data_IF_303790165416
#
_entry.id   IF_303790165416
#
_cell.length_a   1.000
_cell.length_b   1.000
_cell.length_c   1.000
_cell.angle_alpha   90.00
_cell.angle_beta   90.00
_cell.angle_gamma   90.00
#
_symmetry.space_group_name_H-M   'P 1'
#
loop_
_entity.id
_entity.type
_entity.pdbx_description
1 polymer ?
#
# COMPACT_ATOMS: atom_id res chain seq x y z
N UNK A 1 9.48 -26.89 10.08
CA UNK A 1 10.05 -25.87 9.03
C UNK A 1 8.79 -24.70 9.35
N UNK A 2 9.95 -23.22 9.66
CA UNK A 2 9.15 -22.18 9.06
C UNK A 2 9.07 -21.61 8.22
N UNK A 3 7.44 -21.12 8.24
CA UNK A 3 7.13 -20.48 7.49
C UNK A 3 7.56 -19.38 7.09
N UNK A 4 8.31 -18.49 5.93
CA UNK A 4 8.45 -17.37 5.40
C UNK A 4 6.87 -16.23 5.60
N UNK A 5 6.91 -15.46 6.50
CA UNK A 5 6.28 -14.31 6.35
C UNK A 5 6.18 -13.54 5.08
N UNK A 6 4.84 -13.35 4.95
CA UNK A 6 4.71 -11.96 4.33
C UNK A 6 5.08 -11.06 4.40
N UNK A 7 5.98 -10.15 4.09
CA UNK A 7 6.31 -8.72 4.16
C UNK A 7 5.37 -7.68 3.58
N UNK A 8 5.47 -6.78 3.97
CA UNK A 8 4.05 -6.12 3.78
C UNK A 8 4.45 -4.60 4.24
N UNK A 9 4.52 -3.86 3.09
CA UNK A 9 4.82 -2.13 3.04
C UNK A 9 3.68 -0.92 3.17
N UNK A 10 3.32 -0.60 3.70
CA UNK A 10 1.99 0.33 3.84
C UNK A 10 2.26 1.81 3.74
N UNK A 11 2.01 2.05 2.79
CA UNK A 11 2.15 3.86 2.21
C UNK A 11 0.73 4.78 1.94
N UNK A 12 0.87 5.75 3.52
CA UNK A 12 -0.45 6.28 3.57
C UNK A 12 0.02 7.81 4.19
N UNK A 13 -0.40 8.47 3.65
CA UNK A 13 0.16 10.12 4.77
C UNK A 13 -0.69 10.38 6.02
N UNK A 14 -1.72 9.24 6.19
CA UNK A 14 -1.98 9.64 7.49
C UNK A 14 -1.98 8.45 8.74
N UNK A 15 -1.45 9.00 9.89
CA UNK A 15 -0.71 8.40 10.52
C UNK A 15 -1.96 7.54 11.68
N UNK A 16 -3.18 7.99 11.22
CA UNK A 16 -4.03 7.32 12.39
C UNK A 16 -4.03 5.77 11.21
N UNK A 17 -4.74 6.11 9.68
CA UNK A 17 -4.50 4.61 8.98
C UNK A 17 -3.41 4.25 9.11
N UNK A 18 -2.23 4.29 9.43
CA UNK A 18 -0.94 3.61 9.33
C UNK A 18 -0.92 2.80 10.84
N UNK A 19 -1.65 3.72 11.78
CA UNK A 19 -1.28 2.56 12.91
C UNK A 19 -2.63 1.53 13.15
N UNK A 20 -3.69 2.27 12.48
CA UNK A 20 -5.25 1.02 12.26
C UNK A 20 -4.56 -0.44 11.59
N UNK A 21 -3.69 0.00 10.35
CA UNK A 21 -3.35 -1.15 9.75
C UNK A 21 -2.31 -2.25 9.82
N UNK A 22 -1.06 -1.26 10.92
CA UNK A 22 0.07 -2.13 11.29
C UNK A 22 -0.64 -3.01 12.47
N UNK A 23 -1.42 -2.13 13.04
CA UNK A 23 -2.15 -2.92 14.71
C UNK A 23 -2.56 -4.42 13.75
N UNK A 24 -3.78 -4.20 13.01
CA UNK A 24 -4.72 -4.71 12.09
C UNK A 24 -3.93 -6.20 11.59
N UNK A 25 -2.27 -5.70 10.63
CA UNK A 25 -2.25 -6.90 9.74
C UNK A 25 -1.13 -7.58 10.99
N UNK A 26 -0.71 -7.07 11.73
CA UNK A 26 0.11 -7.70 12.92
C UNK A 26 -0.37 -8.61 13.75
N UNK A 27 -1.32 -8.81 13.80
CA UNK A 27 -2.29 -9.90 14.44
C UNK A 27 -2.08 -11.15 13.67
N UNK A 28 -1.57 -11.36 12.52
CA UNK A 28 -2.05 -12.11 11.69
C UNK A 28 -0.05 -12.68 11.69
N UNK A 29 0.23 -13.79 12.49
CA UNK A 29 1.40 -14.23 12.84
C UNK A 29 2.07 -14.32 10.97
N UNK A 30 1.34 -15.33 9.75
CA UNK A 30 1.87 -14.99 8.76
C UNK A 30 2.44 -13.99 7.92
N UNK A 31 2.06 -12.38 8.62
CA UNK A 31 2.36 -11.46 7.81
C UNK A 31 3.18 -10.52 8.87
N UNK A 32 4.42 -9.68 8.56
CA UNK A 32 5.40 -8.96 8.87
C UNK A 32 5.06 -7.75 8.20
N UNK A 33 4.58 -6.60 8.74
CA UNK A 33 4.28 -5.21 8.48
C UNK A 33 6.42 -5.26 8.40
N UNK A 34 6.91 -4.47 7.51
CA UNK A 34 8.57 -4.39 7.17
C UNK A 34 8.35 -2.95 7.44
N UNK A 35 7.40 -1.86 6.94
CA UNK A 35 8.03 -1.12 7.27
C UNK A 35 6.69 0.48 6.80
N UNK A 36 6.99 1.32 7.14
CA UNK A 36 5.76 2.31 7.07
C UNK A 36 5.86 3.91 6.11
N UNK A 37 6.02 4.20 5.41
CA UNK A 37 5.73 5.16 4.79
C UNK A 37 4.96 6.48 4.60
N UNK A 38 4.89 7.87 5.17
CA UNK A 38 3.99 8.77 4.96
C UNK A 38 3.88 9.35 3.55
N UNK A 39 4.98 9.17 2.28
CA UNK A 39 4.91 9.32 1.44
C UNK A 39 5.74 8.12 0.23
N UNK A 40 4.90 9.16 -1.22
CA UNK A 40 5.83 7.84 -2.39
C UNK A 40 7.02 7.63 -2.14
N UNK A 41 8.21 8.94 -2.03
CA UNK A 41 9.05 8.80 -2.36
C UNK A 41 10.06 8.09 -1.22
N UNK A 42 9.64 8.60 -0.26
CA UNK A 42 10.22 7.98 1.10
C UNK A 42 10.21 5.85 0.68
N UNK A 43 8.68 5.55 0.34
CA UNK A 43 8.47 4.34 0.27
C UNK A 43 9.64 3.90 -0.80
N UNK A 44 9.44 4.58 -1.96
CA UNK A 44 10.31 4.19 -2.87
C UNK A 44 12.01 3.84 -2.86
N UNK A 45 12.36 5.14 -1.75
CA UNK A 45 13.70 5.04 -1.61
C UNK A 45 13.84 3.56 -0.38
N UNK A 46 12.77 3.12 0.01
CA UNK A 46 12.74 1.92 1.38
C UNK A 46 12.40 0.85 0.73
N UNK A 47 12.43 0.54 -0.48
CA UNK A 47 11.94 -0.56 -1.12
C UNK A 47 13.03 -1.75 -1.21
N UNK A 48 14.19 -1.04 -1.89
CA UNK A 48 15.18 -1.92 -1.94
C UNK A 48 15.92 -2.46 -1.10
N UNK A 49 15.57 -2.36 0.18
CA UNK A 49 16.13 -2.34 1.23
C UNK A 49 15.37 -3.04 1.93
N UNK A 50 14.06 -2.89 2.19
CA UNK A 50 13.03 -3.35 2.59
C UNK A 50 12.48 -4.81 1.66
N UNK A 51 12.88 -5.05 0.31
CA UNK A 51 12.31 -6.02 -0.40
C UNK A 51 10.69 -6.38 -0.09
N UNK A 52 9.48 -5.66 0.15
CA UNK A 52 8.41 -6.09 -0.02
C UNK A 52 7.78 -6.91 -0.71
N UNK A 53 6.67 -7.99 -0.32
CA UNK A 53 6.23 -8.79 -1.00
C UNK A 53 5.11 -8.04 -1.42
N UNK A 54 4.19 -7.25 -0.91
CA UNK A 54 2.83 -6.81 -0.97
C UNK A 54 3.21 -5.24 -0.56
N UNK A 55 2.42 -4.43 -1.42
CA UNK A 55 2.32 -2.95 -0.57
C UNK A 55 1.11 -2.96 -0.61
N UNK A 56 0.42 -2.26 0.69
CA UNK A 56 -0.74 -1.49 0.88
C UNK A 56 -0.47 0.07 0.51
N UNK A 57 -0.98 0.91 -0.36
CA UNK A 57 -0.89 1.52 -1.01
C UNK A 57 -1.88 2.96 -1.38
N UNK A 58 -2.11 3.88 -0.08
CA UNK A 58 -2.95 4.80 -0.18
C UNK A 58 -3.42 5.70 -1.61
N UNK A 59 -4.44 5.57 -2.18
CA UNK A 59 -4.22 6.34 -3.49
C UNK A 59 -4.56 8.08 -3.47
N UNK A 60 -4.81 8.70 -2.27
CA UNK A 60 -4.70 9.88 -2.14
C UNK A 60 -3.68 10.55 -1.39
N UNK A 61 -2.80 10.61 -2.02
CA UNK A 61 -1.68 11.55 -1.39
C UNK A 61 -1.38 12.92 -1.80
N UNK A 62 -1.05 14.09 -0.79
CA UNK A 62 -0.08 14.74 -1.76
C UNK A 62 1.24 14.57 -2.39
N UNK A 63 1.55 15.75 -3.32
CA UNK A 63 2.90 16.14 -3.76
C UNK A 63 2.68 14.50 -5.08
N UNK A 64 2.45 12.72 -4.62
CA UNK A 64 3.00 11.49 -5.11
C UNK A 64 1.58 11.13 -4.66
N UNK A 65 0.50 10.97 -5.49
CA UNK A 65 -0.64 10.13 -5.17
C UNK A 65 -0.17 8.56 -5.55
N UNK A 66 -1.43 7.64 -5.48
CA UNK A 66 -0.97 6.16 -5.81
C UNK A 66 -0.73 6.11 -7.17
N UNK A 67 -1.27 6.37 -8.27
CA UNK A 67 -0.89 6.68 -9.61
C UNK A 67 0.32 7.26 -9.69
N UNK A 68 0.57 7.99 -9.17
CA UNK A 68 2.35 8.33 -9.88
C UNK A 68 2.92 7.21 -9.14
N UNK A 69 2.66 7.12 -8.25
CA UNK A 69 3.69 6.27 -7.54
C UNK A 69 3.43 4.90 -7.99
N UNK A 70 2.51 3.92 -8.77
CA UNK A 70 2.50 3.02 -9.41
C UNK A 70 3.32 3.04 -10.58
N UNK A 71 2.92 4.35 -11.23
CA UNK A 71 3.86 4.51 -12.53
C UNK A 71 5.53 4.45 -12.40
N UNK A 72 5.83 4.66 -11.34
CA UNK A 72 7.58 4.70 -10.94
C UNK A 72 7.98 3.38 -10.23
N UNK A 73 7.00 3.10 -9.95
CA UNK A 73 7.44 1.96 -8.94
C UNK A 73 7.38 0.41 -10.19
N UNK A 74 6.19 0.00 -11.12
CA UNK A 74 5.75 -1.00 -11.52
C UNK A 74 7.02 -1.51 -12.87
N UNK A 75 7.16 -0.36 -13.53
CA UNK A 75 8.42 -0.45 -14.68
C UNK A 75 9.73 -1.09 -13.45
N UNK A 76 9.99 -0.88 -12.44
CA UNK A 76 11.47 -1.05 -11.97
C UNK A 76 11.20 -2.27 -11.47
N UNK A 77 10.21 -2.12 -10.46
CA UNK A 77 10.37 -3.63 -9.48
C UNK A 77 8.43 -3.81 -9.41
N UNK A 78 8.24 -4.46 -9.90
CA UNK A 78 6.52 -4.99 -10.15
C UNK A 78 6.22 -5.65 -8.76
N UNK A 79 6.08 -5.47 -7.81
CA UNK A 79 5.26 -5.38 -6.46
C UNK A 79 3.29 -5.58 -6.38
N UNK A 80 3.10 -6.44 -6.49
CA UNK A 80 1.61 -6.66 -5.53
C UNK A 80 1.59 -5.74 -4.85
N UNK A 81 0.56 -4.96 -5.58
CA UNK A 81 -0.29 -4.05 -4.69
C UNK A 81 -1.74 -3.71 -4.28
N UNK A 82 -1.79 -3.10 -3.20
CA UNK A 82 -3.36 -3.41 -2.81
C UNK A 82 -3.77 -1.99 -2.40
N UNK A 83 -4.52 -1.22 -3.19
CA UNK A 83 -4.94 -0.03 -3.23
C UNK A 83 -6.22 0.72 -2.02
N UNK A 84 -6.10 1.02 -1.34
CA UNK A 84 -6.86 2.19 -0.69
C UNK A 84 -7.18 3.22 -1.08
N UNK A 85 -8.70 3.61 -1.35
CA UNK A 85 -9.23 4.87 -1.34
C UNK A 85 -10.38 5.20 -0.63
N UNK A 86 -10.41 6.42 -0.40
CA UNK A 86 -11.50 7.27 0.62
C UNK A 86 -12.76 6.97 -0.65
N UNK A 87 -12.81 6.89 -1.88
CA UNK A 87 -13.63 6.56 -2.75
C UNK A 87 -13.68 4.89 -2.88
N UNK A 88 -15.25 4.85 -2.25
CA UNK A 88 -15.40 3.33 -2.60
C UNK A 88 -16.05 2.98 -3.65
N UNK A 89 -16.09 3.49 -4.91
CA UNK A 89 -16.54 2.66 -5.75
C UNK A 89 -15.37 2.09 -6.83
N UNK A 90 -15.56 1.05 -6.66
CA UNK A 90 -14.84 -0.34 -7.87
C UNK A 90 -14.77 0.56 -8.83
N UNK A 91 -15.45 0.85 -9.88
CA UNK A 91 -15.52 1.37 -11.13
C UNK A 91 -15.22 2.80 -11.41
N UNK A 92 -14.56 3.54 -10.51
CA UNK A 92 -13.95 4.90 -10.34
C UNK A 92 -12.88 4.63 -11.63
N UNK A 93 -12.60 5.75 -12.41
CA UNK A 93 -11.46 5.98 -13.43
C UNK A 93 -10.21 5.56 -13.13
N UNK A 94 -10.11 6.14 -11.76
CA UNK A 94 -9.10 5.86 -10.50
C UNK A 94 -8.63 4.65 -10.30
N UNK A 95 -9.49 3.76 -10.15
CA UNK A 95 -9.67 2.74 -9.51
C UNK A 95 -9.33 1.79 -10.84
N UNK A 96 -9.50 1.77 -12.02
CA UNK A 96 -9.38 1.16 -12.89
C UNK A 96 -8.12 1.57 -13.33
N UNK A 97 -7.41 2.70 -13.51
CA UNK A 97 -6.05 3.36 -13.56
C UNK A 97 -5.15 2.38 -13.05
N UNK A 98 -5.57 2.09 -11.70
CA UNK A 98 -4.74 1.54 -10.92
C UNK A 98 -4.60 -0.39 -11.03
N UNK A 99 -5.46 -0.54 -11.56
CA UNK A 99 -5.26 -2.07 -11.86
C UNK A 99 -4.44 -2.34 -13.13
N UNK A 100 -4.86 -0.93 -14.25
CA UNK A 100 -4.29 -0.84 -15.28
C UNK A 100 -2.78 -1.18 -14.98
N UNK A 101 -2.30 -0.40 -13.92
CA UNK A 101 -0.81 -0.28 -13.52
C UNK A 101 -0.53 -1.03 -12.92
N UNK A 102 -1.35 -2.32 -12.35
CA UNK A 102 -0.71 -3.55 -11.79
C UNK A 102 -1.15 -3.38 -10.26
N UNK A 103 -2.05 -2.88 -10.08
CA UNK A 103 -2.41 -3.11 -8.59
C UNK A 103 -3.47 -4.33 -8.86
N UNK A 104 -3.14 -4.73 -7.55
CA UNK A 104 -4.13 -6.76 -7.90
C UNK A 104 -5.63 -6.75 -6.86
N UNK A 105 -5.95 -5.65 -6.03
CA UNK A 105 -6.99 -5.32 -5.11
C UNK A 105 -7.27 -3.87 -4.96
N UNK A 106 -8.40 -3.87 -4.39
CA UNK A 106 -8.73 -2.59 -4.01
C UNK A 106 -9.49 -2.80 -2.82
N UNK A 107 -9.66 -1.45 -2.05
CA UNK A 107 -10.20 -1.76 -0.54
C UNK A 107 -10.15 0.01 -0.21
N UNK A 108 -11.73 -0.13 0.43
CA UNK A 108 -11.89 1.37 1.03
C UNK A 108 -10.64 1.63 2.17
N UNK A 109 -10.39 2.69 2.37
CA UNK A 109 -10.08 3.48 3.43
C UNK A 109 -10.26 3.06 5.15
N UNK A 110 -9.63 2.43 5.88
CA UNK A 110 -10.34 2.04 7.60
C UNK A 110 -10.40 3.70 7.93
N UNK A 111 -11.46 3.60 8.77
CA UNK A 111 -11.84 5.20 9.37
C UNK A 111 -11.58 4.68 11.12
N UNK A 112 -10.99 5.71 11.40
CA UNK A 112 -10.24 5.55 12.68
C UNK A 112 -11.78 6.00 13.61
N UNK A 113 -13.18 6.12 13.24
CA UNK A 113 -14.23 6.52 13.76
C UNK A 113 -15.62 5.65 13.68
N UNK A 114 -16.16 5.44 14.45
CA UNK A 114 -17.28 4.68 14.19
C UNK A 114 -18.53 4.89 13.07
#
# INVERSE_FOLDING_TARGET
MEKRKIKVLIVDDQALVLDILVKGLSRDPGIEVVGTATDGQLALNQIPRLQPDVIVLDMEMPRMNGIQFLHKLMPISPIPTIVLSALTQKDSRITQEAFELGAVDFLPKPSGGA
#
